data_IF_171614673331
#
_entry.id   IF_171614673331
#
_cell.length_a   1.000
_cell.length_b   1.000
_cell.length_c   1.000
_cell.angle_alpha   90.00
_cell.angle_beta   90.00
_cell.angle_gamma   90.00
#
_symmetry.space_group_name_H-M   'P 1'
#
loop_
_entity.id
_entity.type
_entity.pdbx_description
1 polymer ?
#
# COMPACT_ATOMS: atom_id res chain seq x y z
N UNK A 1 -17.11 -4.86 -29.28
CA UNK A 1 -16.72 -5.82 -28.61
C UNK A 1 -15.62 -5.63 -28.33
N UNK A 2 -14.94 -5.00 -27.09
CA UNK A 2 -13.63 -4.91 -26.13
C UNK A 2 -13.78 -6.38 -25.21
N UNK A 3 -12.98 -7.20 -25.46
CA UNK A 3 -12.34 -9.03 -25.07
C UNK A 3 -12.31 -8.57 -23.45
N UNK A 4 -13.33 -8.95 -22.64
CA UNK A 4 -12.63 -8.45 -21.08
C UNK A 4 -11.52 -10.52 -20.73
N UNK A 5 -10.64 -9.89 -20.81
CA UNK A 5 -9.56 -10.86 -20.23
C UNK A 5 -10.18 -11.18 -18.65
N UNK A 6 -10.91 -12.39 -18.96
CA UNK A 6 -11.10 -12.74 -17.22
C UNK A 6 -9.95 -12.94 -16.45
N UNK A 7 -9.20 -12.22 -15.82
CA UNK A 7 -8.09 -12.35 -14.72
C UNK A 7 -8.93 -13.23 -13.57
N UNK A 8 -8.07 -14.85 -14.06
CA UNK A 8 -8.43 -15.49 -13.09
C UNK A 8 -7.14 -15.01 -11.91
N UNK A 9 -7.46 -14.21 -10.69
CA UNK A 9 -6.71 -14.14 -9.51
C UNK A 9 -6.17 -15.75 -9.10
N UNK A 10 -5.52 -16.31 -9.14
CA UNK A 10 -5.34 -17.84 -8.69
C UNK A 10 -4.78 -17.70 -7.03
N UNK A 11 -5.22 -17.81 -5.85
CA UNK A 11 -4.77 -17.95 -4.96
C UNK A 11 -3.33 -18.61 -5.06
N UNK A 12 -2.28 -17.51 -4.86
CA UNK A 12 -0.91 -18.02 -4.75
C UNK A 12 -1.00 -18.81 -3.85
N UNK A 13 -1.33 -20.56 -3.96
CA UNK A 13 -0.90 -21.19 -3.37
C UNK A 13 0.03 -21.53 -2.42
N UNK A 14 0.41 -21.02 -1.02
CA UNK A 14 1.59 -20.46 -0.52
C UNK A 14 2.59 -21.67 -0.66
N UNK A 15 3.42 -22.05 -1.48
CA UNK A 15 4.49 -23.27 -1.47
C UNK A 15 5.06 -23.47 -0.07
N UNK A 16 4.74 -24.60 0.33
CA UNK A 16 5.32 -24.94 1.72
C UNK A 16 6.89 -25.65 1.13
N UNK A 17 7.36 -24.88 1.10
CA UNK A 17 9.46 -25.28 0.87
C UNK A 17 9.31 -25.55 2.39
N UNK A 18 8.97 -26.59 2.51
CA UNK A 18 9.92 -27.70 3.98
C UNK A 18 11.14 -28.09 3.03
N UNK A 19 12.07 -27.80 3.96
CA UNK A 19 14.00 -28.01 3.51
C UNK A 19 13.81 -29.15 4.07
N UNK A 20 14.49 -30.23 3.45
CA UNK A 20 15.41 -31.15 4.13
C UNK A 20 16.03 -31.04 4.62
N UNK A 21 16.37 -30.49 5.80
CA UNK A 21 17.33 -29.97 6.76
C UNK A 21 18.07 -31.67 6.88
N UNK A 22 19.36 -31.95 6.09
CA UNK A 22 19.92 -33.60 5.97
C UNK A 22 20.60 -33.80 7.76
N UNK A 23 20.58 -35.12 7.95
CA UNK A 23 21.39 -35.15 9.13
C UNK A 23 22.99 -34.92 9.00
N UNK A 24 23.24 -34.12 10.31
CA UNK A 24 24.56 -33.29 10.50
C UNK A 24 25.54 -34.68 9.97
N UNK A 25 26.49 -35.27 9.62
CA UNK A 25 27.58 -35.69 9.48
C UNK A 25 28.61 -35.24 9.77
N UNK A 26 29.25 -35.70 10.97
CA UNK A 26 30.69 -35.30 11.31
C UNK A 26 31.33 -35.37 10.63
N UNK A 27 32.73 -34.14 10.35
CA UNK A 27 33.27 -33.60 10.23
C UNK A 27 33.63 -32.60 9.36
N UNK A 28 33.39 -32.63 8.05
CA UNK A 28 33.87 -31.04 7.40
C UNK A 28 32.54 -30.14 8.02
N UNK A 29 32.32 -29.05 8.35
CA UNK A 29 31.64 -28.20 8.23
C UNK A 29 31.96 -27.19 7.39
N UNK A 30 33.13 -26.96 6.84
CA UNK A 30 32.67 -25.93 5.71
C UNK A 30 32.47 -26.17 4.73
N UNK A 31 32.72 -27.64 4.03
CA UNK A 31 31.62 -27.95 3.19
C UNK A 31 30.02 -27.93 3.21
N UNK A 32 30.05 -28.25 4.55
CA UNK A 32 28.30 -27.65 5.06
C UNK A 32 27.88 -26.73 4.73
N UNK A 33 28.67 -25.63 5.45
CA UNK A 33 28.07 -23.90 5.08
C UNK A 33 28.52 -23.53 3.64
N UNK A 34 29.42 -23.76 3.09
CA UNK A 34 29.29 -23.60 1.26
C UNK A 34 28.34 -24.37 0.75
N UNK A 35 28.04 -25.82 1.30
CA UNK A 35 26.51 -25.81 0.78
C UNK A 35 25.11 -25.26 0.84
N UNK A 36 24.80 -25.05 2.39
CA UNK A 36 23.69 -24.00 3.23
C UNK A 36 23.59 -22.34 2.49
N UNK A 37 24.69 -21.95 2.24
CA UNK A 37 25.59 -20.64 1.49
C UNK A 37 24.90 -20.75 -0.01
N UNK A 38 25.16 -21.80 -0.33
CA UNK A 38 24.34 -21.84 -1.99
C UNK A 38 23.27 -22.12 -1.73
N UNK A 39 22.24 -22.74 -1.34
CA UNK A 39 20.74 -23.36 -1.07
C UNK A 39 20.29 -21.41 -0.77
N UNK A 40 20.71 -20.95 0.45
CA UNK A 40 20.51 -19.60 0.49
C UNK A 40 20.45 -18.74 -0.55
N UNK A 41 21.56 -18.39 -1.59
CA UNK A 41 21.48 -17.77 -2.68
C UNK A 41 20.36 -18.32 -3.36
N UNK A 42 20.08 -19.62 -3.72
CA UNK A 42 19.04 -19.66 -4.54
C UNK A 42 17.79 -19.64 -3.74
N UNK A 43 17.80 -19.38 -2.64
CA UNK A 43 16.52 -18.63 -2.14
C UNK A 43 16.15 -17.63 -2.45
N UNK A 44 17.53 -16.84 -2.72
CA UNK A 44 17.14 -15.41 -2.54
C UNK A 44 16.52 -15.15 -4.10
N UNK A 45 16.66 -15.93 -5.13
CA UNK A 45 16.14 -15.71 -6.83
C UNK A 45 14.77 -16.15 -6.86
N UNK A 46 14.60 -17.12 -5.40
CA UNK A 46 13.29 -18.33 -5.83
C UNK A 46 12.16 -17.74 -5.19
N UNK A 47 12.27 -16.80 -3.46
CA UNK A 47 11.35 -16.79 -2.29
C UNK A 47 11.36 -15.05 -2.81
N UNK A 48 9.37 -14.55 -2.49
CA UNK A 48 9.13 -13.68 -2.58
C UNK A 48 9.76 -12.78 -1.35
N UNK A 49 10.51 -11.49 -0.72
CA UNK A 49 10.94 -11.15 0.07
C UNK A 49 10.44 -9.60 0.43
N UNK A 50 9.72 -9.58 1.29
CA UNK A 50 9.59 -8.29 1.83
C UNK A 50 11.18 -7.36 2.07
N UNK A 51 11.39 -6.28 1.36
CA UNK A 51 12.64 -5.55 1.39
C UNK A 51 13.96 -5.41 2.24
N UNK A 52 12.93 -5.42 3.73
CA UNK A 52 13.97 -5.31 4.87
C UNK A 52 14.32 -7.00 5.07
N UNK A 53 14.20 -8.05 4.71
CA UNK A 53 14.38 -9.61 4.65
C UNK A 53 14.83 -9.68 3.83
N UNK A 54 14.82 -9.51 2.80
CA UNK A 54 15.33 -9.40 1.20
C UNK A 54 17.66 -9.27 1.43
N UNK A 55 17.16 -7.72 2.72
CA UNK A 55 18.35 -7.22 3.03
C UNK A 55 19.34 -7.77 4.11
N UNK A 56 18.27 -8.21 5.00
CA UNK A 56 19.04 -9.07 6.07
C UNK A 56 19.31 -10.37 5.69
N UNK A 57 18.62 -11.07 5.07
CA UNK A 57 18.89 -12.56 4.57
C UNK A 57 20.62 -12.33 3.81
N UNK A 58 20.80 -11.67 2.73
CA UNK A 58 22.03 -10.96 1.90
C UNK A 58 22.99 -10.90 2.90
N UNK A 59 22.83 -9.91 3.95
CA UNK A 59 23.95 -9.81 5.35
C UNK A 59 24.14 -11.12 6.01
N UNK A 60 23.55 -11.99 6.25
CA UNK A 60 23.74 -13.31 6.86
C UNK A 60 24.58 -14.00 5.91
N UNK A 61 23.98 -13.85 4.40
CA UNK A 61 24.95 -14.91 3.48
C UNK A 61 26.43 -14.38 3.43
N UNK A 62 26.58 -12.79 3.27
CA UNK A 62 28.10 -12.40 2.67
C UNK A 62 28.50 -12.36 4.50
N UNK A 63 28.06 -12.54 5.44
CA UNK A 63 28.61 -12.86 7.04
C UNK A 63 29.05 -14.37 6.97
N UNK A 64 28.31 -14.93 6.52
CA UNK A 64 29.25 -16.73 6.50
C UNK A 64 30.19 -16.68 4.96
N UNK A 65 29.75 -16.09 4.27
CA UNK A 65 31.04 -16.24 2.87
C UNK A 65 32.55 -15.67 3.31
N UNK A 66 32.26 -14.66 4.00
CA UNK A 66 33.11 -14.43 4.93
C UNK A 66 33.83 -14.97 5.46
N UNK A 67 33.53 -15.83 6.60
CA UNK A 67 33.65 -17.04 7.63
C UNK A 67 34.76 -18.13 5.99
N UNK A 68 34.06 -18.10 5.11
CA UNK A 68 34.57 -18.97 4.23
C UNK A 68 35.94 -18.93 3.09
N UNK A 69 35.85 -17.44 2.98
CA UNK A 69 36.65 -16.27 2.49
C UNK A 69 38.21 -16.56 3.54
N UNK A 70 38.37 -17.07 4.98
CA UNK A 70 39.24 -16.78 5.40
C UNK A 70 40.30 -17.53 5.44
N UNK A 71 41.61 -17.40 5.09
CA UNK A 71 43.05 -18.35 5.64
C UNK A 71 42.76 -19.27 6.97
N UNK A 72 43.33 -20.14 7.00
CA UNK A 72 43.70 -20.71 8.41
C UNK A 72 42.26 -20.89 9.77
N UNK A 73 41.12 -21.29 8.87
CA UNK A 73 40.19 -20.87 10.16
C UNK A 73 40.18 -22.63 10.66
N UNK A 74 39.90 -22.33 11.73
CA UNK A 74 39.24 -23.61 12.81
C UNK A 74 38.31 -24.02 12.26
N UNK A 75 37.88 -25.47 12.57
CA UNK A 75 36.78 -26.68 12.35
C UNK A 75 35.48 -25.74 13.69
N UNK A 76 35.93 -25.77 14.99
CA UNK A 76 34.77 -24.71 15.74
C UNK A 76 34.69 -23.84 14.99
N UNK A 77 35.31 -22.64 14.90
CA UNK A 77 34.68 -21.35 13.77
C UNK A 77 33.42 -21.43 12.85
N UNK A 78 34.21 -23.10 11.66
CA UNK A 78 32.88 -23.29 11.19
C UNK A 78 32.31 -23.93 11.16
N UNK A 79 31.91 -24.51 12.40
CA UNK A 79 30.51 -24.92 13.10
C UNK A 79 30.07 -23.74 13.75
N UNK A 80 30.52 -22.61 14.32
CA UNK A 80 29.80 -21.70 14.68
C UNK A 80 29.37 -20.46 13.77
N UNK A 81 30.24 -20.92 12.67
CA UNK A 81 29.27 -20.30 11.94
C UNK A 81 28.27 -20.63 10.72
N UNK A 82 28.33 -21.86 11.01
CA UNK A 82 27.21 -22.73 10.32
C UNK A 82 26.20 -22.65 11.43
N UNK A 83 25.94 -23.11 12.21
CA UNK A 83 24.88 -23.07 13.66
C UNK A 83 24.40 -21.18 13.15
N UNK A 84 25.05 -20.58 13.49
CA UNK A 84 24.37 -18.83 13.22
C UNK A 84 23.56 -19.01 11.92
N UNK A 85 24.41 -18.92 11.00
CA UNK A 85 23.81 -19.06 9.87
C UNK A 85 22.61 -19.85 9.76
N UNK A 86 22.57 -20.72 10.05
CA UNK A 86 21.64 -21.74 9.74
C UNK A 86 20.26 -21.20 10.36
N UNK A 87 20.25 -21.00 12.19
CA UNK A 87 19.77 -20.71 12.32
C UNK A 87 18.96 -19.15 12.39
N UNK A 88 19.60 -18.36 11.66
CA UNK A 88 19.13 -17.15 11.03
C UNK A 88 18.72 -16.80 9.80
N UNK A 89 19.40 -17.42 8.87
CA UNK A 89 18.35 -17.56 7.55
C UNK A 89 17.40 -18.45 7.61
N UNK A 90 16.88 -19.23 9.13
CA UNK A 90 15.71 -20.13 9.06
C UNK A 90 14.57 -19.21 10.13
N UNK A 91 15.39 -18.15 10.62
CA UNK A 91 14.35 -17.43 11.53
C UNK A 91 13.91 -16.08 10.28
N UNK A 92 15.16 -15.33 9.27
CA UNK A 92 14.48 -14.43 8.62
C UNK A 92 13.78 -14.83 7.24
N UNK A 93 13.43 -16.53 6.59
CA UNK A 93 12.69 -16.78 5.97
C UNK A 93 11.76 -17.04 7.13
N UNK A 94 10.88 -17.36 8.01
CA UNK A 94 9.85 -17.59 9.15
C UNK A 94 9.04 -16.09 8.90
N UNK A 95 10.00 -15.47 9.24
CA UNK A 95 9.37 -13.77 9.74
C UNK A 95 9.24 -13.03 8.40
N UNK A 96 9.43 -13.71 7.28
CA UNK A 96 9.20 -12.92 5.86
C UNK A 96 8.33 -13.61 5.38
N UNK A 97 8.08 -14.80 5.53
CA UNK A 97 6.62 -15.82 4.95
C UNK A 97 5.56 -15.24 5.52
N UNK A 98 5.56 -14.87 7.46
CA UNK A 98 4.84 -14.38 8.45
C UNK A 98 4.35 -12.70 7.93
N UNK A 99 5.14 -12.24 7.23
CA UNK A 99 5.13 -10.73 6.70
C UNK A 99 4.53 -10.54 5.24
N UNK A 100 4.69 -11.68 4.22
CA UNK A 100 4.33 -12.03 3.24
C UNK A 100 2.42 -12.50 3.25
N UNK A 101 2.23 -13.34 4.58
CA UNK A 101 1.19 -13.48 4.97
C UNK A 101 0.12 -12.41 4.98
N UNK A 102 0.64 -11.30 6.07
CA UNK A 102 0.35 -10.30 6.24
C UNK A 102 -0.17 -9.68 5.10
N UNK A 103 0.26 -9.42 4.26
CA UNK A 103 0.26 -8.65 2.95
C UNK A 103 -1.18 -9.17 1.82
N UNK A 104 -0.81 -10.71 2.00
CA UNK A 104 -2.13 -11.12 1.27
C UNK A 104 -3.46 -11.41 2.10
N UNK A 105 -3.33 -11.53 3.04
CA UNK A 105 -4.42 -11.23 4.15
C UNK A 105 -5.18 -10.01 3.88
N UNK A 106 -4.04 -8.56 3.82
CA UNK A 106 -4.52 -7.26 3.74
C UNK A 106 -4.86 -6.99 2.60
N UNK A 107 -4.61 -7.23 0.88
CA UNK A 107 -4.95 -7.55 -0.10
C UNK A 107 -6.25 -7.98 -0.31
N UNK A 108 -6.37 -9.16 0.37
CA UNK A 108 -7.90 -9.52 0.47
C UNK A 108 -8.95 -8.31 0.94
N UNK A 109 -8.46 -7.89 2.26
CA UNK A 109 -9.05 -6.45 2.51
C UNK A 109 -9.90 -5.58 1.66
N UNK A 110 -8.85 -5.76 0.56
CA UNK A 110 -8.63 -4.49 -0.44
C UNK A 110 -10.37 -5.10 -1.65
N UNK A 111 -9.81 -6.18 -1.85
CA UNK A 111 -10.47 -6.65 -2.83
C UNK A 111 -12.11 -7.03 -1.77
N UNK A 112 -12.03 -7.46 -0.90
CA UNK A 112 -13.61 -7.04 -0.34
C UNK A 112 -14.41 -6.18 -0.52
N UNK A 113 -13.99 -5.49 -0.31
CA UNK A 113 -14.51 -3.21 -0.16
C UNK A 113 -14.40 -3.11 -2.28
N UNK A 114 -13.39 -3.30 -2.77
CA UNK A 114 -13.25 -3.14 -4.20
C UNK A 114 -14.93 -3.96 -4.63
N UNK A 115 -15.32 -5.41 -3.95
CA UNK A 115 -16.17 -6.49 -4.66
C UNK A 115 -17.64 -5.56 -4.47
N UNK A 116 -17.35 -5.10 -3.12
CA UNK A 116 -18.84 -4.02 -2.57
C UNK A 116 -19.22 -3.23 -3.80
N UNK A 117 -18.54 -2.31 -3.99
CA UNK A 117 -18.32 -1.49 -4.57
C UNK A 117 -18.99 -2.26 -6.36
N UNK A 118 -18.29 -3.04 -6.80
CA UNK A 118 -19.39 -4.04 -8.11
C UNK A 118 -20.96 -4.54 -7.36
N UNK A 119 -20.73 -4.81 -6.28
CA UNK A 119 -21.84 -5.69 -6.15
C UNK A 119 -23.14 -4.54 -5.92
N UNK A 120 -22.73 -3.36 -5.33
CA UNK A 120 -23.48 -2.27 -5.31
C UNK A 120 -24.32 -1.34 -7.18
N UNK A 121 -22.55 -1.31 -7.55
CA UNK A 121 -23.04 -1.01 -8.93
C UNK A 121 -24.02 -1.76 -9.59
N UNK A 122 -24.41 -3.16 -9.47
CA UNK A 122 -25.05 -3.99 -9.59
C UNK A 122 -25.97 -4.23 -9.29
N UNK A 123 -26.61 -4.12 -8.00
CA UNK A 123 -27.57 -4.37 -6.99
C UNK A 123 -28.70 -3.04 -6.99
N UNK A 124 -28.15 -1.93 -6.41
CA UNK A 124 -28.43 -1.08 -6.37
C UNK A 124 -28.46 0.37 -7.08
N UNK A 125 -28.07 0.50 -8.41
CA UNK A 125 -28.34 0.99 -9.19
C UNK A 125 -28.45 0.40 -10.53
N UNK A 126 -29.83 -0.04 -10.27
CA UNK A 126 -30.35 -0.25 -11.50
C UNK A 126 -31.58 0.32 -12.13
N UNK A 127 -31.85 0.15 -13.53
CA UNK A 127 -32.62 0.86 -14.37
C UNK A 127 -31.95 2.26 -14.63
N UNK A 128 -32.45 2.78 -15.90
CA UNK A 128 -32.31 4.15 -16.21
C UNK A 128 -32.20 5.19 -15.38
N UNK A 129 -33.05 5.52 -14.64
CA UNK A 129 -32.46 6.45 -13.50
C UNK A 129 -31.07 6.68 -13.37
N UNK A 130 -30.83 5.46 -12.91
CA UNK A 130 -29.18 5.41 -12.46
C UNK A 130 -27.98 5.11 -13.07
N UNK A 131 -27.99 5.14 -14.79
CA UNK A 131 -27.58 4.48 -15.56
C UNK A 131 -26.18 5.75 -15.96
N UNK A 132 -26.11 6.62 -15.51
CA UNK A 132 -25.00 7.82 -15.10
C UNK A 132 -24.50 7.67 -14.06
N UNK A 133 -25.09 7.43 -12.89
CA UNK A 133 -23.99 6.97 -11.72
C UNK A 133 -23.21 5.87 -11.52
N UNK A 134 -24.48 4.89 -11.94
CA UNK A 134 -23.44 3.11 -12.68
C UNK A 134 -22.29 3.89 -13.05
N UNK A 135 -22.13 3.99 -14.54
CA UNK A 135 -21.01 4.31 -15.33
C UNK A 135 -19.85 4.83 -14.39
N UNK A 136 -19.85 6.25 -13.71
CA UNK A 136 -19.37 6.72 -12.90
C UNK A 136 -18.73 5.57 -11.63
N UNK A 137 -19.66 5.16 -10.57
CA UNK A 137 -19.26 4.01 -10.03
C UNK A 137 -18.31 3.45 -10.83
N UNK A 138 -18.50 2.59 -11.81
CA UNK A 138 -18.04 1.79 -12.49
C UNK A 138 -16.22 2.16 -13.15
N UNK A 139 -16.58 3.37 -13.64
CA UNK A 139 -15.27 4.20 -13.81
C UNK A 139 -14.52 4.15 -12.58
N UNK A 140 -14.60 4.61 -11.45
CA UNK A 140 -13.87 5.05 -10.47
C UNK A 140 -13.36 3.67 -9.21
N UNK A 141 -14.10 2.59 -9.72
CA UNK A 141 -13.49 1.15 -9.19
C UNK A 141 -12.60 0.76 -10.13
N UNK A 142 -12.70 0.46 -11.60
CA UNK A 142 -11.73 0.17 -13.05
C UNK A 142 -10.73 1.11 -12.78
N UNK A 143 -10.42 1.89 -12.58
CA UNK A 143 -9.17 2.90 -11.73
C UNK A 143 -8.33 2.32 -10.77
N UNK A 144 -9.51 2.04 -9.90
CA UNK A 144 -8.47 1.68 -8.60
C UNK A 144 -8.42 0.08 -8.73
N UNK A 145 -9.38 -0.77 -9.37
CA UNK A 145 -8.71 -2.47 -9.98
C UNK A 145 -7.29 -1.85 -10.76
N UNK A 146 -7.49 -1.28 -11.52
CA UNK A 146 -6.00 -0.92 -12.31
C UNK A 146 -4.71 -0.53 -11.58
N UNK A 147 -5.05 0.31 -10.78
CA UNK A 147 -4.15 0.66 -10.10
C UNK A 147 -3.46 -0.42 -8.84
N UNK A 148 -4.45 -1.46 -8.21
CA UNK A 148 -4.17 -2.80 -7.38
C UNK A 148 -3.08 -3.34 -8.41
N UNK A 149 -3.67 -3.54 -9.63
CA UNK A 149 -2.62 -4.55 -10.54
C UNK A 149 -1.63 -4.46 -10.97
N UNK A 150 -0.99 -3.37 -10.63
CA UNK A 150 0.33 -2.97 -10.48
C UNK A 150 1.52 -2.52 -9.62
N UNK A 151 0.88 -3.46 -8.51
CA UNK A 151 1.50 -3.18 -6.88
C UNK A 151 1.86 -4.66 -6.73
N UNK A 152 3.09 -4.60 -6.37
CA UNK A 152 4.04 -5.76 -5.26
C UNK A 152 3.04 -6.26 -4.47
N UNK A 153 3.12 -7.04 -3.43
CA UNK A 153 2.96 -7.63 -1.94
C UNK A 153 3.35 -6.65 -0.95
N UNK A 154 3.87 -5.77 -0.94
CA UNK A 154 4.80 -4.89 -0.19
C UNK A 154 4.01 -3.53 -0.10
N UNK A 155 3.30 -3.21 -1.53
CA UNK A 155 2.40 -2.02 -1.06
C UNK A 155 0.96 -2.64 -0.15
N UNK A 156 0.65 -3.82 0.05
CA UNK A 156 -0.53 -4.54 1.28
C UNK A 156 0.23 -4.25 2.22
N UNK A 157 1.54 -3.26 2.84
CA UNK A 157 1.58 -2.86 4.31
C UNK A 157 0.09 -2.40 5.15
N UNK A 158 0.23 -2.31 6.28
CA UNK A 158 -1.16 -1.68 7.45
C UNK A 158 -1.63 -0.51 6.52
N UNK A 159 -0.54 0.46 6.94
CA UNK A 159 -0.81 2.01 6.37
C UNK A 159 -1.01 1.92 4.77
N UNK A 160 -0.73 1.88 3.99
CA UNK A 160 -0.94 1.83 2.13
C UNK A 160 -2.37 1.17 2.30
N UNK A 161 -2.69 -0.12 2.89
CA UNK A 161 -4.08 -1.00 2.75
C UNK A 161 -4.82 -0.54 3.48
N UNK A 162 -4.78 0.58 4.58
CA UNK A 162 -6.08 1.49 4.75
C UNK A 162 -6.19 2.65 4.23
N UNK A 163 -4.76 3.43 3.92
CA UNK A 163 -5.25 4.52 2.69
C UNK A 163 -6.63 4.28 1.56
N UNK A 164 -5.99 2.67 1.03
CA UNK A 164 -6.85 2.40 -0.22
C UNK A 164 -8.00 1.69 0.34
N UNK A 165 -8.61 1.42 1.38
CA UNK A 165 -9.61 0.73 1.84
C UNK A 165 -10.56 1.95 2.17
N UNK A 166 -10.03 3.32 2.91
CA UNK A 166 -10.98 4.33 2.43
C UNK A 166 -10.78 5.34 1.56
N UNK A 167 -9.64 4.86 0.96
CA UNK A 167 -10.24 5.68 -0.87
C UNK A 167 -11.53 4.78 -1.31
N UNK A 168 -11.11 3.68 -1.71
CA UNK A 168 -12.24 2.63 -1.59
C UNK A 168 -14.51 3.50 -1.40
N UNK A 169 -13.99 3.64 0.25
CA UNK A 169 -14.74 3.91 0.82
C UNK A 169 -15.39 5.09 0.75
N UNK A 170 -14.58 6.16 0.26
CA UNK A 170 -15.10 7.43 -0.37
C UNK A 170 -16.12 7.45 -1.33
N UNK A 171 -15.49 6.62 -2.41
CA UNK A 171 -15.95 6.26 -3.59
C UNK A 171 -17.32 5.67 -3.52
N UNK A 172 -17.88 4.60 -2.29
CA UNK A 172 -19.21 4.35 -2.65
C UNK A 172 -20.22 5.13 -1.64
N UNK A 173 -19.27 6.32 -0.88
CA UNK A 173 -20.84 6.88 0.18
C UNK A 173 -20.61 8.78 -0.75
N UNK A 174 -20.07 8.92 -1.92
CA UNK A 174 -19.92 9.90 -3.05
C UNK A 174 -21.08 9.43 -3.44
N UNK A 175 -21.23 7.94 -4.23
CA UNK A 175 -21.94 7.42 -5.03
C UNK A 175 -23.62 7.09 -4.40
N UNK A 176 -23.95 6.91 -3.10
CA UNK A 176 -24.77 6.88 -1.91
C UNK A 176 -25.09 8.49 -1.83
N UNK A 177 -24.99 9.31 -1.83
CA UNK A 177 -25.66 10.87 -1.49
C UNK A 177 -25.64 11.22 -2.80
N UNK A 178 -25.32 10.64 -4.04
CA UNK A 178 -25.20 11.05 -5.83
C UNK A 178 -26.90 10.40 -5.87
N UNK A 179 -27.21 9.02 -5.07
CA UNK A 179 -28.21 8.25 -5.66
C UNK A 179 -29.19 8.81 -4.77
N UNK A 180 -29.20 8.95 -3.27
CA UNK A 180 -30.46 9.63 -2.20
C UNK A 180 -30.64 11.27 -3.10
N UNK A 181 -30.06 12.04 -3.73
CA UNK A 181 -30.17 13.00 -4.56
C UNK A 181 -31.75 12.72 -5.77
N UNK A 182 -31.01 11.49 -6.49
CA UNK A 182 -31.62 11.28 -7.34
C UNK A 182 -33.34 10.51 -6.49
N UNK A 183 -32.98 10.00 -5.56
CA UNK A 183 -34.20 9.40 -5.14
C UNK A 183 -35.43 10.61 -4.24
N UNK A 184 -34.46 11.70 -3.73
CA UNK A 184 -35.19 12.89 -3.22
C UNK A 184 -35.10 13.72 -3.74
N UNK A 185 -35.19 14.15 -5.41
CA UNK A 185 -35.17 15.61 -5.42
C UNK A 185 -35.50 17.11 -5.67
N UNK A 186 -36.82 16.84 -4.19
CA UNK A 186 -36.97 18.19 -3.78
C UNK A 186 -36.04 18.44 -2.39
N UNK A 187 -35.36 17.94 -1.98
CA UNK A 187 -34.22 17.81 -1.24
C UNK A 187 -32.92 19.05 -1.24
N UNK A 188 -33.02 19.44 -2.59
CA UNK A 188 -31.96 20.08 -3.05
C UNK A 188 -32.23 21.83 -3.47
N UNK A 189 -33.71 21.86 -3.18
CA UNK A 189 -34.73 23.02 -3.87
C UNK A 189 -34.58 24.21 -2.82
N UNK A 190 -34.19 24.35 -1.47
CA UNK A 190 -34.83 25.55 -0.53
C UNK A 190 -33.32 26.61 -0.29
N UNK A 191 -33.37 27.52 -0.91
CA UNK A 191 -32.15 28.20 -0.60
C UNK A 191 -31.87 29.19 -1.99
N UNK A 192 -31.99 30.43 -2.16
CA UNK A 192 -31.77 31.41 -3.14
C UNK A 192 -32.71 31.68 -3.99
N UNK A 193 -34.23 31.70 -3.90
CA UNK A 193 -35.23 32.77 -4.60
C UNK A 193 -36.16 33.17 -3.48
N UNK A 194 -36.65 34.02 -2.80
CA UNK A 194 -36.45 35.71 -4.25
C UNK A 194 -36.46 36.83 -3.46
N UNK A 195 -35.68 37.99 -3.60
CA UNK A 195 -36.71 39.25 -3.57
C UNK A 195 -36.40 40.24 -4.28
N UNK A 196 -36.97 41.14 -4.86
CA UNK A 196 -36.79 41.91 -6.31
C UNK A 196 -36.35 43.30 -5.52
N UNK A 197 -35.20 43.31 -6.70
CA UNK A 197 -35.00 45.06 -7.18
C UNK A 197 -36.43 45.64 -6.96
N UNK A 198 -36.11 47.33 -6.88
CA UNK A 198 -35.52 48.50 -7.03
C UNK A 198 -35.30 49.82 -5.96
N UNK A 199 -35.02 50.84 -6.99
CA UNK A 199 -33.60 52.25 -6.64
C UNK A 199 -33.29 52.23 -7.37
N UNK A 200 -33.30 53.60 -7.89
CA UNK A 200 -32.10 54.46 -8.59
C UNK A 200 -32.26 56.06 -8.14
N UNK A 201 -30.79 56.20 -8.88
CA UNK A 201 -30.52 58.00 -8.25
C UNK A 201 -29.13 57.81 -7.44
N UNK A 202 -28.05 59.06 -7.84
CA UNK A 202 -27.18 59.76 -8.55
C UNK A 202 -26.52 60.71 -7.88
N UNK A 203 -25.69 60.82 -8.61
CA UNK A 203 -24.26 62.04 -8.07
C UNK A 203 -24.11 62.44 -6.53
N UNK A 204 -22.97 62.76 -6.77
CA UNK A 204 -22.19 63.55 -5.27
C UNK A 204 -20.88 63.46 -4.87
N UNK A 205 -20.67 64.32 -5.42
CA UNK A 205 -18.87 64.62 -5.80
C UNK A 205 -19.07 65.22 -4.56
N UNK A 206 -17.38 64.88 -3.46
CA UNK A 206 -16.65 66.26 -3.18
C UNK A 206 -15.00 65.42 -3.19
N UNK A 207 -14.40 66.41 -2.58
CA UNK A 207 -12.83 66.30 -2.79
C UNK A 207 -12.77 66.29 -1.35
N UNK A 208 -11.49 65.66 -0.78
CA UNK A 208 -10.65 65.71 0.34
C UNK A 208 -9.09 64.85 0.27
N UNK A 209 -8.16 65.89 0.62
CA UNK A 209 -6.89 65.55 0.42
C UNK A 209 -6.17 64.43 1.85
N UNK A 210 -4.80 64.43 1.45
CA UNK A 210 -4.20 64.04 2.08
C UNK A 210 -3.51 62.89 3.20
N UNK A 211 -2.64 61.99 3.72
CA UNK A 211 -0.97 62.62 3.05
C UNK A 211 -0.04 61.64 3.77
N UNK A 212 0.78 61.18 3.58
CA UNK A 212 2.25 60.66 3.82
C UNK A 212 2.29 59.54 5.05
N UNK A 213 3.67 59.13 4.87
CA UNK A 213 4.42 58.29 5.79
C UNK A 213 3.79 56.64 6.17
N UNK A 214 4.79 55.77 5.62
CA UNK A 214 5.30 54.92 6.10
C UNK A 214 6.47 55.43 7.42
N UNK A 215 6.83 54.36 8.21
CA UNK A 215 7.60 53.38 8.12
C UNK A 215 7.84 52.48 9.01
N UNK A 216 8.70 51.53 9.07
CA UNK A 216 9.14 50.44 10.08
C UNK A 216 9.17 50.61 11.75
N UNK A 217 9.04 49.70 12.59
CA UNK A 217 9.97 48.01 12.10
C UNK A 217 8.54 47.18 12.83
N UNK A 218 9.39 45.81 13.55
CA UNK A 218 10.88 45.91 14.77
C UNK A 218 10.47 44.22 14.92
N UNK A 219 12.04 43.72 15.04
CA UNK A 219 11.81 41.82 15.34
C UNK A 219 11.96 41.95 16.74
N UNK A 220 12.09 40.94 17.52
CA UNK A 220 12.32 40.65 19.23
C UNK A 220 12.20 38.77 18.60
N UNK A 221 13.42 38.36 19.57
CA UNK A 221 13.67 37.12 19.43
C UNK A 221 13.49 37.29 21.03
N UNK A 222 13.38 35.65 21.75
CA UNK A 222 14.07 34.95 23.05
C UNK A 222 13.29 33.66 23.27
N UNK A 223 13.84 32.39 23.49
CA UNK A 223 14.52 32.04 24.03
C UNK A 223 14.03 31.87 25.39
N UNK A 224 13.91 31.04 26.79
CA UNK A 224 14.13 29.82 27.08
C UNK A 224 13.63 29.42 28.62
N UNK A 225 13.31 27.88 28.20
CA UNK A 225 13.55 26.85 29.31
C UNK A 225 14.31 25.17 28.90
#
# INVERSE_FOLDING_TARGET
MKKSKKFLLGLVTASTFALPLVAISCTNYKIELEKEVQIAKQQLSNVEFADDFETQFKAEIIKAENVLKKENVEADEYQKALNEFVAKAKEILKNNKEKIEEYVKNQGQVFLVLNSLKQYAHEQLKGDKYKTLKAKLVEKYQEKETELISKKSSFFNPTETKKFKDALNRILEEIKAEKEQLDNPSSSSSSTESTESNGSGSEGSNEGSDSSSNPSTSEEMTTTE
#
